data_IF_839180444717
#
_entry.id   IF_839180444717
#
_cell.length_a   1.000
_cell.length_b   1.000
_cell.length_c   1.000
_cell.angle_alpha   90.00
_cell.angle_beta   90.00
_cell.angle_gamma   90.00
#
_symmetry.space_group_name_H-M   'P 1'
#
loop_
_entity.id
_entity.type
_entity.pdbx_description
1 polymer ?
#
# COMPACT_ATOMS: atom_id res chain seq x y z
N UNK A 1 6.30 -13.83 -35.51
CA UNK A 1 5.70 -13.49 -34.08
C UNK A 1 6.59 -13.21 -33.14
N UNK A 2 6.78 -11.82 -32.53
CA UNK A 2 7.93 -11.19 -31.59
C UNK A 2 6.50 -11.33 -30.34
N UNK A 3 6.88 -12.26 -29.33
CA UNK A 3 6.19 -12.22 -28.01
C UNK A 3 6.40 -11.12 -27.68
N UNK A 4 5.04 -9.85 -27.00
CA UNK A 4 5.16 -8.84 -26.53
C UNK A 4 5.14 -9.21 -25.23
N UNK A 5 6.51 -8.95 -24.72
CA UNK A 5 6.36 -9.07 -23.31
C UNK A 5 5.44 -8.17 -22.27
N UNK A 6 4.80 -8.80 -21.96
CA UNK A 6 3.90 -7.83 -20.61
C UNK A 6 4.77 -7.02 -19.49
N UNK A 7 4.74 -6.05 -19.67
CA UNK A 7 5.33 -4.46 -19.26
C UNK A 7 4.82 -4.50 -17.82
N UNK A 8 5.40 -4.76 -16.52
CA UNK A 8 5.33 -4.67 -15.22
C UNK A 8 5.03 -3.43 -14.76
N UNK A 9 3.74 -2.68 -14.94
CA UNK A 9 3.67 -1.58 -14.15
C UNK A 9 4.17 -1.28 -12.21
N UNK A 10 5.09 -0.41 -12.30
CA UNK A 10 5.30 -0.19 -10.73
C UNK A 10 4.32 1.26 -10.31
N UNK A 11 3.33 0.04 -9.81
CA UNK A 11 1.81 1.09 -8.70
C UNK A 11 2.25 1.28 -8.24
N UNK A 12 2.70 3.09 -7.84
CA UNK A 12 2.97 3.82 -6.35
C UNK A 12 1.56 3.49 -6.13
N UNK A 13 1.32 3.51 -4.40
CA UNK A 13 0.94 4.44 -3.30
C UNK A 13 -0.29 3.27 -2.51
N UNK A 14 -0.61 2.55 -2.98
CA UNK A 14 -1.33 2.00 -1.94
C UNK A 14 -2.01 0.40 -2.67
N UNK A 15 -1.74 0.46 -3.70
CA UNK A 15 -2.37 -0.81 -4.93
C UNK A 15 -1.12 -1.73 -4.41
N UNK A 16 -1.67 -2.83 -4.38
CA UNK A 16 -1.15 -3.73 -3.85
C UNK A 16 -0.65 -4.93 -5.13
N UNK A 17 0.37 -5.00 -6.31
CA UNK A 17 0.03 -5.35 -7.18
C UNK A 17 0.59 -6.71 -7.19
N UNK A 18 -0.44 -7.59 -7.49
CA UNK A 18 -0.41 -9.10 -7.14
C UNK A 18 -0.05 -9.51 -8.78
N UNK A 19 1.03 -9.61 -9.38
CA UNK A 19 1.65 -10.40 -10.67
C UNK A 19 1.71 -11.71 -9.75
N UNK A 20 0.99 -12.37 -10.56
CA UNK A 20 0.63 -13.94 -10.90
C UNK A 20 1.47 -14.34 -11.79
N UNK A 21 2.31 -14.82 -12.10
CA UNK A 21 3.32 -15.85 -12.75
C UNK A 21 2.62 -17.22 -12.86
N UNK A 22 1.79 -18.17 -13.15
CA UNK A 22 1.59 -19.41 -13.66
C UNK A 22 2.67 -19.50 -14.35
N UNK A 23 3.32 -20.58 -13.59
CA UNK A 23 4.36 -21.61 -14.06
C UNK A 23 4.19 -22.66 -13.45
N UNK A 24 3.24 -23.57 -13.86
CA UNK A 24 3.25 -24.95 -13.97
C UNK A 24 4.53 -25.61 -14.11
N UNK A 25 4.92 -26.47 -13.03
CA UNK A 25 5.59 -27.76 -13.26
C UNK A 25 5.23 -28.61 -12.68
N UNK A 26 5.03 -30.17 -12.31
CA UNK A 26 4.83 -31.20 -11.54
C UNK A 26 5.77 -31.88 -10.87
N UNK A 27 5.71 -32.51 -10.16
CA UNK A 27 6.06 -33.76 -9.90
C UNK A 27 7.23 -33.57 -8.06
N UNK A 28 7.03 -34.19 -7.32
CA UNK A 28 7.74 -34.93 -6.48
C UNK A 28 7.47 -34.89 -4.82
N UNK A 29 6.70 -35.31 -4.56
CA UNK A 29 7.24 -35.81 -3.26
C UNK A 29 7.77 -36.06 -2.50
N UNK A 30 8.97 -35.17 -1.68
CA UNK A 30 9.95 -35.77 -0.92
C UNK A 30 9.03 -35.07 0.63
N UNK A 31 8.62 -36.08 1.94
CA UNK A 31 8.55 -35.77 2.86
C UNK A 31 10.12 -35.71 4.09
N UNK A 32 10.29 -34.17 4.01
CA UNK A 32 11.11 -33.85 5.13
C UNK A 32 10.38 -33.47 6.63
N UNK A 33 10.84 -34.18 7.53
CA UNK A 33 10.37 -34.26 8.78
C UNK A 33 10.90 -32.64 9.05
N UNK A 34 10.26 -31.40 9.41
CA UNK A 34 10.76 -30.10 9.33
C UNK A 34 10.80 -30.26 11.23
N UNK A 35 12.10 -30.21 11.77
CA UNK A 35 11.86 -29.64 13.14
C UNK A 35 12.11 -28.56 13.68
N UNK A 36 10.54 -28.34 14.53
CA UNK A 36 10.83 -27.16 15.66
C UNK A 36 10.75 -25.91 15.39
N UNK A 37 10.78 -25.35 14.55
CA UNK A 37 10.51 -23.32 14.44
C UNK A 37 9.61 -23.28 15.44
N UNK A 38 9.64 -22.30 16.44
CA UNK A 38 8.29 -21.58 16.90
C UNK A 38 7.19 -21.89 15.41
N UNK A 39 5.60 -21.92 15.86
CA UNK A 39 5.31 -21.57 15.24
C UNK A 39 4.72 -20.22 15.61
N UNK A 40 5.08 -19.70 14.08
CA UNK A 40 4.58 -18.02 14.26
C UNK A 40 3.74 -17.68 14.83
N UNK A 41 2.54 -16.87 15.65
CA UNK A 41 2.03 -16.25 16.55
C UNK A 41 0.86 -15.98 15.31
N UNK A 42 -0.32 -16.43 15.72
CA UNK A 42 -1.48 -16.01 14.34
C UNK A 42 -1.58 -14.89 14.45
N UNK A 43 -1.40 -14.34 13.03
CA UNK A 43 -1.77 -12.55 13.05
C UNK A 43 -3.37 -12.60 13.51
N UNK A 44 -4.10 -12.01 14.30
CA UNK A 44 -5.54 -11.86 14.88
C UNK A 44 -5.74 -10.82 15.72
N UNK A 45 -5.66 -9.23 15.32
CA UNK A 45 -5.53 -8.09 15.70
C UNK A 45 -7.38 -7.98 16.16
N UNK A 46 -7.41 -7.98 17.71
CA UNK A 46 -8.58 -7.35 18.09
C UNK A 46 -9.25 -5.96 17.37
N UNK A 47 -10.27 -6.04 16.63
CA UNK A 47 -11.28 -4.83 16.71
C UNK A 47 -12.45 -4.74 16.91
N UNK A 48 -12.28 -3.71 17.95
CA UNK A 48 -13.41 -2.94 18.53
C UNK A 48 -13.45 -1.45 17.97
N UNK A 49 -14.92 -1.64 17.31
CA UNK A 49 -15.56 0.24 16.58
C UNK A 49 -15.50 0.78 17.37
N UNK A 50 -15.63 0.79 18.91
CA UNK A 50 -15.46 1.90 20.00
C UNK A 50 -13.83 2.30 19.85
N UNK A 51 -13.57 1.89 19.52
CA UNK A 51 -11.89 2.63 19.70
C UNK A 51 -11.28 2.82 18.46
N UNK A 52 -11.92 3.67 17.42
CA UNK A 52 -11.86 4.21 16.11
C UNK A 52 -13.12 5.50 16.78
N UNK A 53 -11.69 6.64 15.43
CA UNK A 53 -12.04 7.70 15.95
C UNK A 53 -12.75 8.59 14.43
N UNK A 54 -13.53 9.06 13.89
CA UNK A 54 -13.66 9.86 12.88
C UNK A 54 -12.84 10.75 11.87
N UNK A 55 -11.73 10.73 12.29
CA UNK A 55 -11.14 11.93 11.51
C UNK A 55 -9.72 10.91 11.63
N UNK A 56 -8.68 10.75 10.29
CA UNK A 56 -7.67 10.60 10.50
C UNK A 56 -6.79 11.49 10.23
N UNK A 57 -6.07 11.85 11.63
CA UNK A 57 -4.90 13.22 11.52
C UNK A 57 -3.63 12.66 12.25
N UNK A 58 -3.15 11.65 11.78
CA UNK A 58 -1.93 10.93 12.30
C UNK A 58 -0.71 12.09 11.65
N UNK A 59 0.45 12.28 12.29
CA UNK A 59 1.25 13.33 11.88
C UNK A 59 1.60 12.71 10.22
N UNK A 60 1.90 12.01 10.21
CA UNK A 60 2.28 10.96 8.47
C UNK A 60 1.52 10.37 7.77
N UNK A 61 0.25 10.44 8.55
CA UNK A 61 -0.77 10.12 7.36
C UNK A 61 -1.99 10.50 7.96
N UNK A 62 -2.22 11.81 7.31
CA UNK A 62 -3.89 12.48 7.52
C UNK A 62 -4.58 12.60 6.38
N UNK A 63 -5.99 12.25 6.41
CA UNK A 63 -6.58 11.64 5.21
C UNK A 63 -7.78 12.85 5.53
N UNK A 64 -7.95 14.02 5.16
CA UNK A 64 -8.90 14.97 5.26
C UNK A 64 -9.88 15.24 3.81
N UNK A 65 -11.02 14.90 3.73
CA UNK A 65 -12.16 14.88 2.60
C UNK A 65 -11.54 15.92 1.45
N UNK A 66 -11.70 15.72 0.47
CA UNK A 66 -11.62 16.80 -0.14
C UNK A 66 -9.72 16.82 -1.21
N UNK A 67 -9.15 16.32 -0.09
CA UNK A 67 -7.63 16.42 -0.53
C UNK A 67 -7.37 15.59 -1.57
N UNK A 68 -6.73 16.02 -2.74
CA UNK A 68 -5.97 15.36 -3.58
C UNK A 68 -4.53 15.19 -4.02
N UNK A 69 -3.83 14.17 -3.79
CA UNK A 69 -2.24 14.36 -4.13
C UNK A 69 -2.38 14.05 -5.59
N UNK A 70 -1.01 14.70 -6.39
CA UNK A 70 -0.68 14.21 -7.44
C UNK A 70 0.83 13.96 -8.13
N UNK A 71 0.92 12.37 -8.07
CA UNK A 71 2.51 11.95 -8.06
C UNK A 71 2.62 11.46 -9.91
N UNK A 72 4.19 11.96 -9.94
CA UNK A 72 4.21 11.51 -11.37
C UNK A 72 6.14 10.62 -10.84
N UNK A 73 6.06 9.70 -11.82
CA UNK A 73 7.33 8.96 -11.72
C UNK A 73 7.70 8.38 -13.57
N UNK A 74 9.04 8.07 -13.77
CA UNK A 74 9.72 7.23 -14.44
C UNK A 74 9.94 5.70 -14.09
N UNK A 75 9.28 5.49 -14.70
CA UNK A 75 9.51 3.47 -14.36
C UNK A 75 10.15 2.85 -15.96
N UNK A 76 10.63 1.38 -15.63
CA UNK A 76 10.56 0.87 -17.08
C UNK A 76 9.65 1.16 -18.06
N UNK A 77 8.41 0.89 -17.71
CA UNK A 77 7.56 0.62 -18.39
C UNK A 77 7.08 2.62 -19.35
N UNK A 78 7.61 3.47 -18.93
CA UNK A 78 7.34 4.02 -18.92
C UNK A 78 6.89 5.36 -17.85
N UNK A 79 6.40 6.42 -18.73
CA UNK A 79 5.75 7.92 -17.44
C UNK A 79 4.31 7.58 -16.57
N UNK A 80 4.53 7.56 -15.28
CA UNK A 80 3.11 7.03 -14.33
C UNK A 80 2.90 8.05 -13.79
N UNK A 81 1.57 8.66 -13.98
CA UNK A 81 0.90 9.77 -13.24
C UNK A 81 0.40 8.70 -11.77
N UNK A 82 -0.17 8.97 -10.80
CA UNK A 82 -1.22 8.37 -9.96
C UNK A 82 -1.77 9.81 -9.09
N UNK A 83 -3.54 9.99 -8.76
CA UNK A 83 -3.65 10.61 -8.55
C UNK A 83 -4.70 10.08 -6.82
N UNK A 84 -4.25 10.38 -6.24
CA UNK A 84 -4.85 10.25 -4.97
C UNK A 84 -5.79 10.79 -4.40
N UNK A 85 -6.86 10.65 -3.80
CA UNK A 85 -8.49 11.56 -3.64
C UNK A 85 -8.86 10.86 -2.35
N UNK A 86 -8.82 11.22 -1.33
CA UNK A 86 -9.65 11.66 0.15
C UNK A 86 -11.19 11.73 -0.30
N UNK A 87 -11.87 11.11 -0.45
CA UNK A 87 -13.02 10.89 -1.28
C UNK A 87 -14.16 11.39 0.43
N UNK A 88 -15.29 12.02 0.47
CA UNK A 88 -16.85 12.03 1.01
C UNK A 88 -16.98 10.96 1.68
N UNK A 89 -17.05 9.70 0.68
CA UNK A 89 -17.63 8.61 1.32
C UNK A 89 -17.23 7.85 2.06
N UNK A 90 -18.07 6.92 2.52
CA UNK A 90 -17.14 6.01 3.73
C UNK A 90 -17.28 4.76 3.45
N UNK A 91 -17.00 3.73 4.26
CA UNK A 91 -17.54 2.41 4.04
C UNK A 91 -17.41 1.64 5.24
N UNK A 92 -18.50 0.89 5.41
CA UNK A 92 -18.21 -0.12 6.84
C UNK A 92 -17.92 -1.19 6.84
N UNK A 93 -16.87 -1.47 7.71
CA UNK A 93 -15.89 -2.90 7.62
C UNK A 93 -16.02 -3.23 8.81
N UNK A 94 -15.89 -4.93 9.40
CA UNK A 94 -16.22 -5.21 11.35
C UNK A 94 -16.95 -3.60 11.36
N UNK A 95 -17.90 -2.91 11.57
CA UNK A 95 -18.77 -2.51 12.89
C UNK A 95 -17.49 -0.77 12.55
N UNK A 96 -16.52 -0.58 11.80
CA UNK A 96 -15.59 0.15 11.50
C UNK A 96 -16.28 1.05 10.43
N UNK A 97 -16.16 2.69 10.83
CA UNK A 97 -16.26 3.16 9.55
C UNK A 97 -15.27 4.26 9.28
N UNK A 98 -14.58 3.43 7.92
CA UNK A 98 -13.91 3.95 7.26
C UNK A 98 -13.68 4.68 6.37
N UNK A 99 -12.71 5.72 6.22
CA UNK A 99 -12.95 6.81 5.24
C UNK A 99 -12.38 5.90 3.89
N UNK A 100 -12.98 6.41 2.48
CA UNK A 100 -13.00 6.17 1.24
C UNK A 100 -11.70 6.82 0.75
N UNK A 101 -10.67 6.35 0.17
CA UNK A 101 -8.98 7.17 -0.87
C UNK A 101 -9.77 6.36 -1.97
N UNK A 102 -9.83 7.25 -3.15
CA UNK A 102 -9.43 6.51 -4.40
C UNK A 102 -8.13 6.87 -5.11
N UNK A 103 -7.31 5.76 -5.51
CA UNK A 103 -6.03 5.76 -6.18
C UNK A 103 -7.02 5.76 -7.48
N UNK A 104 -6.11 6.31 -8.52
CA UNK A 104 -5.89 5.77 -9.63
C UNK A 104 -4.63 6.05 -10.05
N UNK A 105 -3.93 5.20 -11.05
CA UNK A 105 -3.22 4.82 -11.95
C UNK A 105 -2.92 5.02 -13.32
N UNK A 106 -2.13 5.78 -13.52
CA UNK A 106 -1.75 5.98 -15.58
C UNK A 106 -0.25 6.04 -15.88
N UNK A 107 -0.43 4.87 -16.99
CA UNK A 107 0.86 4.62 -17.69
C UNK A 107 0.60 5.07 -18.87
N UNK A 108 1.79 6.49 -19.43
CA UNK A 108 1.53 6.97 -20.81
C UNK A 108 -0.17 7.54 -20.75
N UNK A 109 -0.42 7.28 -19.69
CA UNK A 109 -2.00 8.45 -20.15
C UNK A 109 -3.27 7.59 -20.22
N UNK A 110 -2.48 6.26 -20.14
CA UNK A 110 -3.66 5.09 -20.46
C UNK A 110 -3.83 5.04 -19.22
N UNK A 111 -5.11 4.71 -19.06
CA UNK A 111 -5.77 4.06 -17.24
C UNK A 111 -5.36 3.00 -17.34
N UNK A 112 -4.49 2.00 -16.22
CA UNK A 112 -3.92 1.33 -15.66
C UNK A 112 -4.51 0.79 -14.07
N UNK A 113 -5.11 1.47 -13.46
CA UNK A 113 -5.38 1.03 -12.32
C UNK A 113 -6.49 2.10 -11.66
N UNK A 114 -7.45 1.30 -11.08
CA UNK A 114 -8.52 2.41 -10.07
C UNK A 114 -9.10 1.44 -8.86
N UNK A 115 -8.26 2.10 -7.79
CA UNK A 115 -8.68 1.51 -6.69
C UNK A 115 -9.06 2.58 -5.33
N UNK A 116 -10.20 1.55 -4.60
CA UNK A 116 -10.89 2.24 -3.17
C UNK A 116 -9.80 2.03 -2.29
N UNK A 117 -9.16 1.96 -1.35
CA UNK A 117 -8.98 2.21 -0.37
C UNK A 117 -9.57 2.23 1.04
N UNK A 118 -9.48 1.36 2.10
CA UNK A 118 -10.25 2.44 3.45
C UNK A 118 -9.72 1.63 4.52
N UNK A 119 -9.30 3.34 5.19
CA UNK A 119 -8.68 3.58 6.40
C UNK A 119 -9.22 3.92 7.58
N UNK A 120 -9.09 3.35 8.82
CA UNK A 120 -9.87 4.42 9.96
C UNK A 120 -8.71 4.66 11.23
N UNK A 121 -8.84 5.51 12.11
CA UNK A 121 -7.64 6.13 13.37
C UNK A 121 -8.19 5.08 14.20
N UNK A 122 -7.56 4.82 14.84
CA UNK A 122 -7.79 4.36 16.50
C UNK A 122 -7.58 5.27 17.15
N UNK A 123 -8.28 5.54 18.62
CA UNK A 123 -8.00 6.39 19.79
C UNK A 123 -6.57 6.54 20.24
N UNK A 124 -5.73 5.23 19.47
CA UNK A 124 -4.26 5.81 20.15
C UNK A 124 -3.51 6.75 19.02
N UNK A 125 -3.64 6.81 18.03
CA UNK A 125 -3.58 7.46 16.46
C UNK A 125 -2.60 6.50 15.51
N UNK A 126 -2.67 5.03 15.55
CA UNK A 126 -2.55 4.00 14.77
C UNK A 126 -3.63 4.29 13.05
N UNK A 127 -3.37 4.37 11.99
CA UNK A 127 -4.32 4.12 11.14
C UNK A 127 -3.98 2.84 10.47
N UNK A 128 -5.11 2.37 10.75
CA UNK A 128 -5.65 1.04 9.76
C UNK A 128 -6.20 1.02 8.46
N UNK A 129 -5.73 -0.28 7.91
CA UNK A 129 -5.96 -0.74 6.58
C UNK A 129 -6.64 -1.81 6.72
N UNK A 130 -8.64 -1.14 6.18
CA UNK A 130 -9.49 -2.80 6.54
C UNK A 130 -9.53 -3.26 4.69
N UNK A 131 -8.97 -2.81 4.02
CA UNK A 131 -9.40 -3.26 2.47
C UNK A 131 -9.20 -2.49 1.55
N UNK A 132 -9.37 -3.01 0.30
CA UNK A 132 -9.27 -2.21 -1.03
C UNK A 132 -10.05 -3.13 -2.02
N UNK A 133 -10.71 -1.90 -3.05
CA UNK A 133 -11.20 -2.52 -4.36
C UNK A 133 -10.75 -2.57 -5.60
N UNK A 134 -9.77 -3.06 -5.84
CA UNK A 134 -8.94 -2.83 -7.32
C UNK A 134 -9.56 -2.54 -7.92
N UNK A 135 -9.32 -2.36 -9.19
CA UNK A 135 -9.58 -3.10 -10.62
C UNK A 135 -8.33 -2.52 -11.83
N UNK A 136 -8.00 -3.03 -12.26
CA UNK A 136 -6.41 -3.28 -13.12
C UNK A 136 -7.88 -3.34 -14.86
N UNK A 137 -7.02 -2.14 -15.26
CA UNK A 137 -7.38 -1.82 -16.88
C UNK A 137 -6.07 -2.06 -18.00
N UNK A 138 -6.99 -2.54 -19.40
CA UNK A 138 -6.34 -3.00 -20.69
C UNK A 138 -6.83 -1.79 -21.35
N UNK A 139 -6.60 -0.75 -22.26
CA UNK A 139 -7.49 -0.37 -23.13
C UNK A 139 -8.96 -0.09 -23.09
N UNK A 140 -8.78 0.59 -21.98
CA UNK A 140 -10.22 1.37 -21.01
C UNK A 140 -11.07 0.01 -20.64
N UNK A 141 -10.46 -1.39 -20.18
CA UNK A 141 -11.33 -2.04 -20.12
C UNK A 141 -10.99 -2.74 -18.57
N UNK A 142 -11.37 -3.40 -17.73
CA UNK A 142 -11.64 -3.90 -16.72
C UNK A 142 -10.95 -5.66 -16.73
N UNK A 143 -9.81 -5.80 -16.77
CA UNK A 143 -9.14 -7.36 -16.85
C UNK A 143 -8.96 -8.11 -15.78
N UNK A 144 -8.64 -7.06 -14.51
CA UNK A 144 -8.50 -8.19 -13.49
C UNK A 144 -9.36 -7.05 -12.27
N UNK A 145 -9.98 -8.08 -10.91
CA UNK A 145 -9.85 -7.02 -9.67
C UNK A 145 -9.35 -7.84 -8.53
N UNK A 146 -7.92 -8.63 -8.96
CA UNK A 146 -7.00 -9.48 -8.18
C UNK A 146 -6.73 -8.49 -7.36
N UNK A 147 -6.37 -8.47 -5.98
CA UNK A 147 -5.98 -7.76 -5.00
C UNK A 147 -7.34 -7.13 -4.17
N UNK A 148 -8.24 -7.02 -4.86
CA UNK A 148 -9.38 -6.56 -4.03
C UNK A 148 -9.53 -7.41 -2.55
N UNK A 149 -9.36 -7.31 -1.42
CA UNK A 149 -9.83 -7.99 -0.20
C UNK A 149 -10.78 -6.86 0.85
N UNK A 150 -11.08 -7.58 1.47
CA UNK A 150 -12.04 -6.60 2.94
C UNK A 150 -11.83 -7.08 4.03
N UNK A 151 -11.38 -6.41 5.39
CA UNK A 151 -11.66 -7.26 7.01
C UNK A 151 -12.35 -7.87 7.25
N UNK A 152 -12.14 -8.70 7.49
CA UNK A 152 -13.46 -9.97 8.33
C UNK A 152 -14.35 -10.97 6.93
N UNK A 153 -13.65 -10.91 6.11
CA UNK A 153 -14.25 -11.86 5.02
C UNK A 153 -13.10 -12.78 4.42
N UNK A 154 -13.33 -13.86 4.32
CA UNK A 154 -12.76 -14.90 3.86
C UNK A 154 -11.40 -15.69 4.68
N UNK A 155 -11.18 -14.80 6.17
CA UNK A 155 -10.43 -15.10 6.90
C UNK A 155 -9.00 -13.47 6.75
N UNK A 156 -9.42 -12.53 6.16
CA UNK A 156 -8.77 -11.18 6.04
C UNK A 156 -8.88 -10.28 7.12
N UNK A 157 -7.94 -9.96 7.24
CA UNK A 157 -8.00 -9.43 9.04
C UNK A 157 -6.59 -7.90 8.29
N UNK A 158 -7.40 -6.69 8.91
CA UNK A 158 -6.88 -5.28 8.94
C UNK A 158 -5.61 -5.08 9.27
N UNK A 159 -4.31 -4.27 8.90
CA UNK A 159 -3.44 -4.28 9.45
C UNK A 159 -3.27 -2.62 9.63
N UNK A 160 -1.45 -2.58 10.11
CA UNK A 160 -1.94 -1.14 10.50
C UNK A 160 -0.76 -0.27 9.77
N UNK A 161 -1.18 0.36 8.55
CA UNK A 161 -0.36 1.48 7.49
C UNK A 161 0.64 2.17 8.07
N UNK A 162 0.19 2.79 8.83
CA UNK A 162 1.14 3.93 9.66
C UNK A 162 0.51 3.75 11.25
N UNK A 163 1.49 3.39 12.44
CA UNK A 163 1.81 3.78 13.76
C UNK A 163 1.65 4.94 14.37
N UNK A 164 0.82 4.99 15.40
CA UNK A 164 0.84 6.83 16.04
C UNK A 164 1.96 6.94 16.43
N UNK A 165 2.97 6.12 16.84
CA UNK A 165 4.22 6.30 17.66
C UNK A 165 5.50 5.61 16.95
N UNK A 166 5.69 5.59 15.60
CA UNK A 166 6.71 5.09 15.18
C UNK A 166 7.99 5.28 15.84
N UNK A 167 8.80 3.70 15.62
CA UNK A 167 10.05 3.93 16.14
C UNK A 167 10.78 3.48 15.18
N UNK A 168 12.19 3.56 14.65
CA UNK A 168 13.22 2.94 14.50
C UNK A 168 13.26 1.82 14.86
N UNK A 169 13.26 0.65 13.24
CA UNK A 169 13.18 -0.63 13.88
C UNK A 169 11.93 -1.55 13.82
N UNK A 170 10.95 -0.64 14.46
CA UNK A 170 9.68 -1.35 13.92
C UNK A 170 9.45 -1.97 12.96
N UNK A 171 8.88 -3.06 13.11
CA UNK A 171 7.85 -4.17 12.17
C UNK A 171 6.46 -4.41 12.03
N UNK A 172 5.87 -3.84 11.45
CA UNK A 172 4.37 -3.72 11.23
C UNK A 172 3.76 -4.98 9.98
N UNK A 173 2.52 -5.23 10.19
CA UNK A 173 2.02 -6.11 9.18
C UNK A 173 1.09 -4.46 8.64
N UNK A 174 1.16 -4.18 7.27
CA UNK A 174 0.20 -3.47 6.47
C UNK A 174 -0.98 -4.36 6.24
N UNK A 175 -1.42 -5.10 6.09
CA UNK A 175 -2.28 -6.34 5.89
C UNK A 175 -2.34 -7.18 5.89
N UNK A 176 -3.53 -8.38 5.84
CA UNK A 176 -2.89 -9.86 5.88
C UNK A 176 -4.40 -10.54 5.38
N UNK A 177 -4.37 -11.19 4.21
CA UNK A 177 -5.25 -12.05 3.96
C UNK A 177 -4.56 -13.10 3.19
N UNK A 178 -4.06 -14.07 4.22
CA UNK A 178 -3.26 -15.49 3.82
C UNK A 178 -3.33 -15.66 1.99
N UNK A 179 -2.01 -15.34 1.28
CA UNK A 179 -1.98 -16.24 0.33
C UNK A 179 -1.68 -14.89 -0.62
N UNK A 180 -2.82 -13.49 -0.46
CA UNK A 180 -2.99 -12.50 -1.75
C UNK A 180 -2.30 -11.24 -0.64
N UNK A 181 -2.62 -11.01 -0.11
CA UNK A 181 -1.94 -9.58 0.66
C UNK A 181 -1.54 -9.64 1.85
N UNK A 182 -0.34 -10.07 2.15
CA UNK A 182 0.52 -10.23 3.28
C UNK A 182 1.91 -8.93 3.38
N UNK A 183 1.22 -7.85 3.26
CA UNK A 183 2.54 -6.67 3.42
C UNK A 183 2.73 -6.38 4.93
N UNK A 184 4.29 -5.80 4.77
CA UNK A 184 4.87 -5.51 5.56
C UNK A 184 5.07 -4.15 5.60
N UNK A 185 5.02 -3.32 6.53
CA UNK A 185 6.38 -2.03 7.06
C UNK A 185 7.53 -2.00 8.09
N UNK A 186 8.33 -1.42 7.54
CA UNK A 186 9.53 -0.98 8.84
C UNK A 186 10.17 -0.05 8.85
N UNK A 187 9.94 0.68 10.17
CA UNK A 187 10.77 2.01 10.49
C UNK A 187 12.22 2.08 9.91
N UNK A 188 12.28 2.93 9.15
CA UNK A 188 13.87 2.58 8.91
C UNK A 188 14.42 3.93 9.29
N UNK A 189 14.10 5.01 9.11
CA UNK A 189 14.39 6.25 10.08
C UNK A 189 13.29 7.65 9.83
N UNK A 190 13.28 8.54 10.84
CA UNK A 190 12.96 9.66 11.70
C UNK A 190 13.15 11.20 10.86
N UNK A 191 14.11 11.26 10.63
CA UNK A 191 14.54 12.60 10.17
C UNK A 191 15.14 12.52 9.12
N UNK A 192 14.37 11.80 7.54
CA UNK A 192 15.41 12.48 5.96
C UNK A 192 14.68 13.90 5.91
N UNK A 193 15.91 14.18 4.98
CA UNK A 193 15.56 15.14 4.52
C UNK A 193 15.09 14.93 2.96
N UNK A 194 14.04 15.08 2.31
CA UNK A 194 13.69 14.84 0.93
C UNK A 194 13.14 15.97 0.28
N UNK A 195 13.75 15.76 -0.83
CA UNK A 195 13.30 16.63 -2.17
C UNK A 195 12.83 15.91 -3.48
N UNK A 196 11.79 16.52 -3.76
CA UNK A 196 10.56 16.23 -4.99
C UNK A 196 10.41 17.39 -5.43
N UNK A 197 9.75 17.28 -6.75
CA UNK A 197 9.27 18.29 -8.12
C UNK A 197 8.19 19.43 -6.76
N UNK A 198 7.44 18.41 -5.95
CA UNK A 198 6.32 19.51 -4.98
C UNK A 198 7.54 20.51 -4.24
N UNK A 199 8.51 20.14 -3.55
CA UNK A 199 9.39 21.10 -2.37
C UNK A 199 10.32 19.87 -2.15
N UNK A 200 10.77 20.86 -1.00
CA UNK A 200 11.74 20.12 -0.17
C UNK A 200 11.10 19.97 1.45
N UNK A 201 11.40 18.56 2.08
CA UNK A 201 10.86 18.34 3.40
C UNK A 201 12.00 18.08 4.60
N UNK A 202 11.46 18.46 5.59
CA UNK A 202 12.72 17.99 6.79
C UNK A 202 11.52 16.78 7.64
N UNK A 203 12.39 16.41 8.51
CA UNK A 203 12.48 15.14 9.58
C UNK A 203 10.99 14.44 7.96
N UNK A 204 11.30 14.08 7.45
CA UNK A 204 10.39 12.67 7.03
C UNK A 204 10.71 11.47 7.81
N UNK A 205 9.51 10.71 7.83
CA UNK A 205 9.39 9.21 8.53
C UNK A 205 9.59 8.73 7.06
N UNK A 206 10.90 7.62 7.22
CA UNK A 206 11.16 6.90 6.04
C UNK A 206 10.93 5.42 6.52
N UNK A 207 9.82 4.59 5.79
CA UNK A 207 9.37 2.82 5.38
C UNK A 207 10.35 3.00 4.33
N UNK A 208 10.12 1.33 4.53
CA UNK A 208 10.53 0.22 3.56
C UNK A 208 9.20 -0.31 3.83
N UNK A 209 8.48 -1.05 2.62
CA UNK A 209 7.30 -1.71 2.38
C UNK A 209 7.89 -2.89 1.46
N UNK A 210 7.35 -4.33 1.89
CA UNK A 210 7.79 -5.50 1.43
C UNK A 210 7.14 -6.32 1.87
N UNK A 211 6.96 -7.32 0.52
CA UNK A 211 6.17 -8.08 1.45
C UNK A 211 6.53 -9.61 0.96
N UNK A 212 6.17 -10.58 1.80
CA UNK A 212 6.80 -12.07 1.89
C UNK A 212 6.22 -13.09 0.94
N UNK A 213 4.95 -12.57 0.07
CA UNK A 213 4.52 -13.44 -1.06
C UNK A 213 4.73 -13.11 -2.48
N UNK A 214 5.39 -11.42 -2.47
CA UNK A 214 5.64 -10.90 -3.58
C UNK A 214 7.06 -10.02 -3.36
N UNK A 215 8.02 -11.07 -3.82
CA UNK A 215 9.24 -10.59 -3.41
C UNK A 215 9.75 -9.28 -4.65
N UNK A 216 9.03 -9.01 -5.56
CA UNK A 216 9.23 -7.51 -5.84
C UNK A 216 9.03 -6.75 -5.62
N UNK A 217 7.60 -6.27 -4.43
CA UNK A 217 8.04 -5.44 -3.74
C UNK A 217 8.92 -5.17 -2.51
N UNK A 218 9.82 -4.41 -2.78
CA UNK A 218 10.67 -3.91 -1.56
C UNK A 218 10.95 -2.54 -1.99
N UNK A 219 10.24 -1.43 -1.39
CA UNK A 219 10.55 -0.19 -1.70
C UNK A 219 11.09 0.75 -0.21
N UNK A 220 11.07 1.70 -0.76
CA UNK A 220 11.05 3.15 0.06
C UNK A 220 9.98 4.04 -0.02
N UNK A 221 9.62 4.39 1.52
CA UNK A 221 8.28 5.26 1.42
C UNK A 221 8.74 6.47 2.23
N UNK A 222 8.53 7.52 1.55
CA UNK A 222 8.54 9.14 2.83
C UNK A 222 7.66 9.75 3.23
N UNK A 223 7.46 9.74 3.95
CA UNK A 223 6.25 10.60 4.37
C UNK A 223 6.77 11.92 5.22
N UNK A 224 5.91 12.60 5.03
CA UNK A 224 6.02 14.39 5.39
C UNK A 224 4.94 14.67 6.43
N UNK A 225 5.65 14.86 7.67
CA UNK A 225 5.14 15.72 8.55
C UNK A 225 4.30 16.82 8.31
N UNK A 226 4.89 17.42 7.04
CA UNK A 226 3.79 19.05 6.56
C UNK A 226 3.14 18.68 5.67
N UNK A 227 3.18 17.43 4.92
CA UNK A 227 2.32 17.38 4.22
C UNK A 227 1.36 16.11 4.89
N UNK A 228 1.71 15.36 5.77
CA UNK A 228 0.93 14.63 6.65
C UNK A 228 0.71 13.18 5.76
N UNK A 229 1.68 13.01 4.60
CA UNK A 229 1.47 11.52 3.70
C UNK A 229 2.49 11.35 2.92
N UNK A 230 2.45 10.40 2.44
CA UNK A 230 3.72 10.02 1.30
C UNK A 230 4.22 11.32 -0.20
N UNK A 231 5.25 11.68 -0.27
CA UNK A 231 5.78 12.86 -0.69
C UNK A 231 7.13 12.09 -1.54
N UNK A 232 7.66 10.66 -1.25
CA UNK A 232 8.48 9.89 -2.49
C UNK A 232 8.49 8.53 -2.25
N UNK A 233 8.39 7.16 -3.02
CA UNK A 233 8.46 6.58 -3.19
C UNK A 233 9.61 6.14 -4.22
N UNK A 234 10.08 5.05 -4.03
CA UNK A 234 11.59 4.83 -5.19
C UNK A 234 11.86 3.10 -4.37
N UNK A 235 11.91 2.16 -5.30
CA UNK A 235 12.43 1.30 -5.20
C UNK A 235 14.25 1.11 -4.36
N UNK A 236 14.02 -0.41 -3.15
CA UNK A 236 15.19 -0.15 -2.67
C UNK A 236 16.61 -0.25 -3.60
N UNK A 237 15.71 -1.59 -4.83
CA UNK A 237 17.02 -1.25 -5.89
C UNK A 237 16.50 -1.48 -7.08
N UNK A 238 17.41 -0.35 -7.37
CA UNK A 238 16.76 0.47 -8.91
C UNK A 238 16.65 2.14 -9.87
N UNK A 239 16.18 2.21 -10.63
CA UNK A 239 16.00 3.95 -10.29
C UNK A 239 14.80 4.21 -10.41
N UNK A 240 13.79 2.99 -10.33
CA UNK A 240 12.60 3.67 -10.33
C UNK A 240 11.61 4.70 -9.33
N UNK A 241 11.35 5.65 -9.61
CA UNK A 241 10.76 7.12 -8.59
C UNK A 241 9.71 7.80 -8.77
N UNK A 242 8.63 7.70 -7.96
CA UNK A 242 7.81 8.66 -8.24
C UNK A 242 7.52 9.99 -6.82
N UNK A 243 7.15 10.32 -6.90
CA UNK A 243 7.40 11.81 -6.72
C UNK A 243 5.74 12.88 -6.69
N UNK A 244 5.91 13.22 -5.55
CA UNK A 244 4.72 14.51 -5.10
C UNK A 244 5.09 15.50 -6.13
N UNK A 245 3.77 16.07 -6.62
CA UNK A 245 3.78 16.99 -8.37
C UNK A 245 2.94 18.08 -7.57
N UNK A 246 1.86 18.06 -6.79
CA UNK A 246 1.12 18.95 -6.43
C UNK A 246 0.16 18.66 -5.10
N UNK A 247 -0.39 19.25 -4.77
CA UNK A 247 -1.73 18.84 -3.50
C UNK A 247 -2.74 19.70 -3.27
N UNK A 248 -3.47 19.45 -3.53
CA UNK A 248 -5.09 20.20 -3.63
C UNK A 248 -6.12 20.09 -2.78
#
# INVERSE_FOLDING_TARGET
>A
MKAKNAVKASTVLIAFLLLSILSGCSGGTKKNSESGKPKEAEYNPKIDPKDFVSKIDNKYFTLAPGRKFIYEGKTSAGTERIEVIVTDESKRVMGVTATVVRDTAWLEGELIEDTKDWFAQDKEGNVWYFGEETKEYEKNKVVSTKGSWEAGVDDAKPGIVMPASPKVGDSYRQEYFKGEAEDMGDIVALDRKVTVKYGTFENCLQTRDWSKIEKSLNEYKYYSPDIGFVVLEKAVKGKERVELVSVE
#
